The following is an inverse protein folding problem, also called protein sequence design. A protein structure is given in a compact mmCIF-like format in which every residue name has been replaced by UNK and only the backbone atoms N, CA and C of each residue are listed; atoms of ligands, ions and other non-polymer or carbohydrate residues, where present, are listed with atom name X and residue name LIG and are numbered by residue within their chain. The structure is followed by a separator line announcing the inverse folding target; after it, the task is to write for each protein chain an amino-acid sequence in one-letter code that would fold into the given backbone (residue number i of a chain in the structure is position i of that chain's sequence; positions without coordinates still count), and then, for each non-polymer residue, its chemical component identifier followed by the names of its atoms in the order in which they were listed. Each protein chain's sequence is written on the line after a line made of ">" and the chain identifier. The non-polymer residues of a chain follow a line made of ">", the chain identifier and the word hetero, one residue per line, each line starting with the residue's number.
data_IF_796176444885
#
_entry.id   IF_796176444885
#
_cell.length_a   1.000
_cell.length_b   1.000
_cell.length_c   1.000
_cell.angle_alpha   90.00
_cell.angle_beta   90.00
_cell.angle_gamma   90.00
#
_symmetry.space_group_name_H-M   'P 1'
#
loop_
_entity.id
_entity.type
_entity.pdbx_description
1 polymer ?
#
# COMPACT_ATOMS: atom_id res chain seq x y z
N UNK A 1 -3.18 -10.16 48.17
CA UNK A 1 -3.54 -11.98 47.73
C UNK A 1 -4.59 -11.58 46.69
N UNK A 2 -4.52 -12.39 45.39
CA UNK A 2 -5.62 -12.97 44.63
C UNK A 2 -4.94 -13.21 43.34
N UNK A 3 -4.53 -14.62 43.28
CA UNK A 3 -4.51 -15.13 42.36
C UNK A 3 -5.25 -15.61 41.45
N UNK A 4 -5.79 -15.45 39.97
CA UNK A 4 -6.89 -15.91 39.62
C UNK A 4 -5.98 -16.58 38.16
N UNK A 5 -6.86 -17.60 38.14
CA UNK A 5 -6.24 -19.04 37.59
C UNK A 5 -6.35 -18.89 35.69
N UNK A 6 -5.79 -18.56 34.60
CA UNK A 6 -6.20 -18.63 33.49
C UNK A 6 -5.95 -19.93 33.06
N UNK A 7 -6.20 -20.62 33.20
CA UNK A 7 -6.11 -21.76 32.38
C UNK A 7 -7.12 -22.27 31.14
N UNK A 8 -6.06 -21.59 30.02
CA UNK A 8 -7.35 -21.77 28.91
C UNK A 8 -6.45 -23.35 27.92
N UNK A 9 -7.32 -24.09 27.76
CA UNK A 9 -7.01 -25.26 27.48
C UNK A 9 -6.40 -25.50 25.49
N UNK A 10 -5.39 -26.25 25.41
CA UNK A 10 -4.92 -26.05 24.14
C UNK A 10 -6.62 -26.97 23.64
N UNK A 11 -6.36 -26.30 22.37
CA UNK A 11 -7.24 -27.84 21.37
C UNK A 11 -6.87 -27.24 20.10
N UNK A 12 -5.85 -28.44 19.24
CA UNK A 12 -5.46 -28.77 18.14
C UNK A 12 -6.79 -29.34 17.80
N UNK A 13 -7.40 -28.71 16.20
CA UNK A 13 -8.30 -29.68 15.46
C UNK A 13 -7.40 -30.00 14.33
N UNK A 14 -6.67 -30.80 13.82
CA UNK A 14 -6.14 -31.25 12.34
C UNK A 14 -7.26 -31.86 11.69
N UNK A 15 -7.62 -30.64 10.77
CA UNK A 15 -8.72 -30.75 9.68
C UNK A 15 -7.47 -31.39 8.11
N UNK A 16 -7.68 -32.73 7.57
CA UNK A 16 -7.08 -33.14 6.82
C UNK A 16 -8.20 -32.37 5.48
N UNK A 17 -7.34 -31.57 4.46
CA UNK A 17 -8.37 -31.22 3.13
C UNK A 17 -7.80 -31.92 2.06
N UNK A 18 -8.13 -32.34 1.13
CA UNK A 18 -8.54 -33.49 -0.29
C UNK A 18 -7.87 -32.29 -1.54
N UNK A 19 -7.13 -33.32 -1.96
CA UNK A 19 -6.76 -32.24 -3.29
C UNK A 19 -7.76 -31.27 -4.51
N UNK A 20 -7.92 -30.48 -4.66
CA UNK A 20 -8.96 -29.82 -5.01
C UNK A 20 -8.09 -29.80 -6.56
N UNK A 21 -8.66 -29.95 -7.69
CA UNK A 21 -8.33 -30.15 -9.01
C UNK A 21 -6.83 -28.64 -9.34
N UNK A 22 -6.65 -29.48 -10.05
CA UNK A 22 -5.37 -28.23 -10.82
C UNK A 22 -6.03 -27.26 -11.75
N UNK A 23 -6.16 -26.12 -11.51
CA UNK A 23 -6.85 -24.93 -12.24
C UNK A 23 -5.97 -24.61 -13.05
N UNK A 24 -5.61 -24.69 -14.56
CA UNK A 24 -5.07 -24.92 -15.85
C UNK A 24 -5.69 -22.71 -16.13
N UNK A 25 -5.68 -21.99 -15.59
CA UNK A 25 -5.84 -20.48 -15.35
C UNK A 25 -5.54 -20.52 -17.59
N UNK A 26 -6.56 -19.84 -17.65
CA UNK A 26 -6.25 -19.50 -19.35
C UNK A 26 -5.52 -18.49 -19.22
N UNK A 27 -3.95 -18.48 -19.98
CA UNK A 27 -3.44 -17.69 -19.94
C UNK A 27 -3.80 -16.28 -20.96
N UNK A 28 -4.62 -14.94 -20.02
CA UNK A 28 -5.26 -14.39 -20.73
C UNK A 28 -4.28 -13.10 -20.63
N UNK A 29 -3.30 -12.71 -21.95
CA UNK A 29 -2.90 -11.58 -21.92
C UNK A 29 -3.69 -10.45 -21.98
N UNK A 30 -4.43 -9.82 -21.22
CA UNK A 30 -5.11 -9.15 -21.19
C UNK A 30 -4.23 -8.07 -21.97
N UNK A 31 -4.90 -7.18 -23.13
CA UNK A 31 -3.71 -6.06 -23.57
C UNK A 31 -3.27 -5.29 -22.77
N UNK A 32 -2.35 -4.46 -22.62
CA UNK A 32 -1.38 -3.78 -21.53
C UNK A 32 -2.20 -3.19 -21.09
N UNK A 33 -3.12 -2.35 -22.56
CA UNK A 33 -3.78 -1.12 -21.92
C UNK A 33 -4.94 -1.20 -20.87
N UNK A 34 -5.93 -2.68 -21.22
CA UNK A 34 -6.66 -2.62 -20.53
C UNK A 34 -6.60 -2.86 -19.15
N UNK A 35 -5.21 -3.58 -18.74
CA UNK A 35 -4.28 -3.99 -17.34
C UNK A 35 -3.76 -2.22 -16.77
N UNK A 36 -3.71 -1.56 -17.49
CA UNK A 36 -3.26 0.16 -17.20
C UNK A 36 -4.57 1.04 -16.82
N UNK A 37 -5.51 0.35 -17.55
CA UNK A 37 -6.61 1.54 -17.45
C UNK A 37 -7.36 0.60 -15.89
N UNK A 38 -7.46 -0.41 -16.15
CA UNK A 38 -7.92 -1.12 -14.78
C UNK A 38 -6.97 -0.57 -13.56
N UNK A 39 -5.76 -0.73 -13.52
CA UNK A 39 -5.34 -0.14 -12.54
C UNK A 39 -5.66 0.85 -12.24
N UNK A 40 -5.23 2.31 -12.70
CA UNK A 40 -5.73 3.30 -12.81
C UNK A 40 -7.26 3.68 -12.02
N UNK A 41 -8.16 2.72 -12.09
CA UNK A 41 -9.73 2.59 -11.91
C UNK A 41 -9.52 2.49 -10.01
N UNK A 42 -9.17 1.30 -10.32
CA UNK A 42 -8.00 0.62 -8.84
C UNK A 42 -7.66 1.58 -8.06
N UNK A 43 -6.77 2.43 -8.40
CA UNK A 43 -6.17 3.75 -7.99
C UNK A 43 -6.87 4.25 -7.60
N UNK A 44 -7.46 5.11 -8.44
CA UNK A 44 -8.98 6.01 -8.16
C UNK A 44 -9.42 6.20 -7.01
N UNK A 45 -10.35 4.51 -6.92
CA UNK A 45 -10.98 4.00 -5.96
C UNK A 45 -10.05 4.05 -4.61
N UNK A 46 -9.01 3.49 -4.57
CA UNK A 46 -8.27 3.35 -3.57
C UNK A 46 -7.99 4.75 -2.73
N UNK A 47 -7.87 5.97 -3.49
CA UNK A 47 -8.00 7.28 -3.60
C UNK A 47 -8.71 7.63 -2.46
N UNK A 48 -9.67 7.54 -3.02
CA UNK A 48 -11.23 8.08 -2.57
C UNK A 48 -11.34 7.26 -0.81
N UNK A 49 -10.76 5.92 -0.71
CA UNK A 49 -11.14 5.52 0.54
C UNK A 49 -10.20 5.69 1.29
N UNK A 50 -9.18 6.48 0.89
CA UNK A 50 -8.24 6.75 1.30
C UNK A 50 -8.76 8.60 1.87
N UNK A 51 -9.02 9.24 1.32
CA UNK A 51 -9.78 10.22 1.93
C UNK A 51 -10.99 10.48 2.78
N UNK A 52 -11.98 9.09 2.68
CA UNK A 52 -12.81 8.88 3.32
C UNK A 52 -12.31 8.89 5.25
N UNK A 53 -11.03 8.38 4.95
CA UNK A 53 -10.28 7.57 6.05
C UNK A 53 -9.37 8.84 6.57
N UNK A 54 -8.47 9.70 5.94
CA UNK A 54 -7.67 10.74 6.02
C UNK A 54 -8.09 11.72 4.92
N UNK A 55 -8.32 13.04 4.99
CA UNK A 55 -7.78 13.46 3.83
C UNK A 55 -6.36 13.63 3.64
N UNK A 56 -5.27 13.72 4.36
CA UNK A 56 -4.42 14.16 4.73
C UNK A 56 -3.24 12.64 4.22
N UNK A 57 -4.27 11.48 4.24
CA UNK A 57 -3.20 10.08 3.68
C UNK A 57 -3.57 10.55 2.44
N UNK A 58 -4.86 10.52 1.89
CA UNK A 58 -4.99 10.87 0.45
C UNK A 58 -4.14 11.79 -0.23
N UNK A 59 -3.93 13.19 0.06
CA UNK A 59 -3.24 13.76 -0.38
C UNK A 59 -1.47 13.83 -0.60
N UNK A 60 -0.94 13.12 0.42
CA UNK A 60 0.17 12.50 1.12
C UNK A 60 0.64 11.78 -0.62
N UNK A 61 -0.24 10.61 -0.25
CA UNK A 61 -0.63 9.47 -1.64
C UNK A 61 -0.78 10.05 -3.15
N UNK A 62 -1.21 10.76 -3.29
CA UNK A 62 -0.96 11.67 -4.73
C UNK A 62 0.35 12.22 -4.72
N UNK A 63 1.06 13.20 -3.51
CA UNK A 63 1.94 13.47 -3.85
C UNK A 63 3.18 12.71 -3.94
N UNK A 64 3.22 11.29 -3.46
CA UNK A 64 3.85 10.24 -3.41
C UNK A 64 4.15 9.86 -4.84
N UNK A 65 2.80 9.97 -5.67
CA UNK A 65 2.76 8.92 -6.50
C UNK A 65 3.52 10.24 -7.86
N UNK A 66 3.17 10.98 -7.50
CA UNK A 66 3.52 12.53 -8.91
C UNK A 66 4.70 12.60 -8.44
N UNK A 67 4.99 12.28 -7.58
CA UNK A 67 6.59 12.35 -7.29
C UNK A 67 7.42 11.18 -7.77
N UNK A 68 6.89 9.94 -7.09
CA UNK A 68 7.83 8.95 -7.85
C UNK A 68 7.41 8.48 -9.86
N UNK A 69 6.66 9.39 -9.88
CA UNK A 69 6.50 9.38 -11.48
C UNK A 69 7.21 10.13 -12.52
N UNK A 70 8.02 11.68 -11.36
CA UNK A 70 8.46 12.31 -11.55
C UNK A 70 9.72 12.23 -11.80
N UNK A 71 10.34 11.59 -10.83
CA UNK A 71 11.46 11.33 -10.24
C UNK A 71 12.18 10.19 -10.64
N UNK A 72 11.46 8.72 -10.53
CA UNK A 72 11.92 7.71 -11.04
C UNK A 72 11.01 7.36 -12.16
N UNK A 73 10.37 7.60 -12.71
CA UNK A 73 9.69 7.57 -14.15
C UNK A 73 9.02 5.81 -13.88
N UNK A 74 8.42 5.71 -12.65
CA UNK A 74 7.67 4.49 -12.17
C UNK A 74 6.25 5.25 -12.46
N UNK A 75 5.31 4.55 -12.55
CA UNK A 75 3.99 4.53 -12.58
C UNK A 75 3.53 3.56 -11.98
N UNK A 76 3.07 3.88 -10.54
CA UNK A 76 2.36 2.97 -9.49
C UNK A 76 1.09 2.67 -9.47
N UNK A 77 0.97 1.46 -9.02
CA UNK A 77 -1.01 1.09 -9.35
C UNK A 77 -1.20 1.33 -7.87
N UNK A 78 -2.81 1.00 -7.51
CA UNK A 78 -3.20 0.11 -6.33
C UNK A 78 -2.26 -0.31 -5.54
N UNK A 79 -2.33 -1.69 -6.03
CA UNK A 79 -1.22 -2.87 -5.03
C UNK A 79 0.24 -2.31 -4.82
N UNK A 80 0.63 -1.75 -5.95
CA UNK A 80 2.09 -0.96 -5.14
C UNK A 80 2.01 -0.07 -4.00
N UNK A 81 0.78 1.16 -3.63
CA UNK A 81 0.81 2.26 -3.23
C UNK A 81 0.47 1.53 -1.73
N UNK A 82 -0.82 0.27 -2.21
CA UNK A 82 -0.89 -0.52 -0.43
C UNK A 82 0.10 -1.28 0.14
N UNK A 83 0.98 -1.49 -0.62
CA UNK A 83 2.21 -2.48 -0.04
C UNK A 83 2.69 -1.00 0.34
N UNK A 84 3.39 0.03 0.00
CA UNK A 84 3.86 0.90 0.15
C UNK A 84 3.27 2.07 1.79
N UNK A 85 1.98 1.70 2.05
CA UNK A 85 1.08 1.80 3.26
C UNK A 85 1.25 0.96 4.29
N UNK A 86 1.04 -0.14 3.71
CA UNK A 86 1.11 -1.47 4.81
C UNK A 86 2.54 -2.52 4.60
N UNK A 87 3.53 -1.84 4.52
CA UNK A 87 4.85 -3.06 4.90
C UNK A 87 5.28 -2.06 5.91
N UNK A 88 5.76 -2.58 6.92
CA UNK A 88 6.27 -2.40 8.38
C UNK A 88 6.44 -1.12 8.56
N UNK A 89 5.28 -0.40 9.24
CA UNK A 89 5.28 0.55 9.28
C UNK A 89 4.79 1.69 8.35
N UNK A 90 4.93 1.51 7.03
CA UNK A 90 4.72 2.13 5.90
C UNK A 90 5.94 2.20 5.16
N UNK A 91 6.22 2.84 3.95
CA UNK A 91 6.89 3.47 3.75
C UNK A 91 7.54 4.82 4.36
N UNK A 92 8.64 5.27 4.42
CA UNK A 92 8.70 6.40 5.36
C UNK A 92 8.86 7.77 4.90
N UNK A 93 9.29 7.63 3.37
CA UNK A 93 8.97 8.87 2.55
C UNK A 93 7.18 9.08 2.66
N UNK A 94 6.64 7.95 2.32
CA UNK A 94 5.22 8.08 2.69
C UNK A 94 4.55 8.56 3.48
N UNK A 95 4.96 8.02 4.89
CA UNK A 95 4.69 8.75 6.13
C UNK A 95 5.18 9.69 6.60
N UNK A 96 6.29 10.06 6.04
CA UNK A 96 6.85 11.59 6.39
C UNK A 96 6.29 12.50 5.52
N UNK A 97 5.59 12.14 4.70
CA UNK A 97 4.59 13.15 3.89
C UNK A 97 3.29 12.98 4.34
N UNK A 98 2.60 12.11 4.97
CA UNK A 98 1.04 12.15 5.29
C UNK A 98 1.32 12.99 6.50
N UNK A 99 1.94 13.07 7.14
CA UNK A 99 2.84 13.80 8.61
C UNK A 99 2.65 15.25 8.14
N UNK A 100 3.99 15.71 7.47
CA UNK A 100 3.85 16.82 6.43
C UNK A 100 2.49 17.41 6.50
N UNK A 101 1.65 16.96 5.67
CA UNK A 101 0.31 16.85 4.88
C UNK A 101 -0.35 17.64 6.17
N UNK A 102 -0.62 16.10 7.20
CA UNK A 102 -1.41 16.27 8.53
C UNK A 102 -1.40 17.90 9.35
N UNK A 103 0.04 18.13 9.30
CA UNK A 103 0.52 19.51 9.80
C UNK A 103 0.57 20.64 9.16
N UNK A 104 0.72 20.87 8.09
CA UNK A 104 0.98 22.19 6.65
C UNK A 104 2.25 22.41 6.74
N UNK A 105 3.00 21.19 6.68
CA UNK A 105 4.29 21.65 6.70
C UNK A 105 4.95 21.45 5.38
N UNK A 106 4.65 22.52 4.28
CA UNK A 106 4.91 22.16 3.42
C UNK A 106 6.13 22.46 2.66
N UNK A 107 7.34 23.00 3.84
CA UNK A 107 9.05 22.77 3.42
C UNK A 107 9.34 21.48 3.92
N UNK A 108 9.10 21.08 4.67
CA UNK A 108 9.26 19.46 5.00
C UNK A 108 8.52 18.51 3.75
N UNK A 109 7.47 18.67 3.39
CA UNK A 109 6.79 17.89 2.13
C UNK A 109 7.49 18.56 0.92
N UNK A 110 8.07 19.69 0.85
CA UNK A 110 9.02 19.66 -0.46
C UNK A 110 10.40 19.15 -0.46
N UNK A 111 10.80 19.23 0.56
CA UNK A 111 12.19 18.46 1.65
C UNK A 111 12.51 16.58 1.20
N UNK A 112 11.16 16.41 1.59
CA UNK A 112 10.75 15.22 1.77
C UNK A 112 10.80 14.68 -0.10
N UNK A 113 9.93 14.98 -0.87
CA UNK A 113 10.02 14.77 -2.68
C UNK A 113 11.53 14.90 -3.18
N UNK A 114 12.63 15.85 -2.61
CA UNK A 114 13.65 16.66 -3.42
C UNK A 114 14.42 15.61 -2.43
N UNK A 115 14.82 15.07 -1.59
CA UNK A 115 15.35 13.60 -1.06
C UNK A 115 14.71 12.28 -1.45
N UNK A 116 13.96 12.07 -2.56
CA UNK A 116 13.62 10.96 -3.09
C UNK A 116 14.15 9.96 -3.48
N UNK A 117 14.39 8.65 -2.58
CA UNK A 117 15.19 7.74 -3.59
C UNK A 117 14.42 6.39 -4.29
N UNK A 118 15.09 6.18 -5.45
CA UNK A 118 14.15 5.84 -6.43
C UNK A 118 14.17 4.22 -6.18
N UNK A 119 15.09 3.34 -5.71
CA UNK A 119 15.83 2.40 -5.44
C UNK A 119 15.20 1.73 -4.20
N UNK A 120 14.95 2.63 -3.26
CA UNK A 120 13.86 2.40 -2.00
C UNK A 120 12.81 2.24 -2.53
N UNK A 121 11.72 2.37 -3.67
CA UNK A 121 10.59 2.79 -4.05
C UNK A 121 10.25 1.69 -4.65
N UNK A 122 11.44 0.62 -5.20
CA UNK A 122 11.32 0.08 -6.48
C UNK A 122 11.54 -1.70 -5.38
N UNK A 123 11.92 -1.66 -4.55
CA UNK A 123 12.17 -2.72 -3.43
C UNK A 123 10.68 -3.58 -3.31
N UNK A 124 10.37 -4.85 -3.64
CA UNK A 124 9.75 -6.01 -3.39
C UNK A 124 8.97 -6.07 -2.54
#
# INVERSE_FOLDING_TARGET
>A
MRADHLCVALLASAGAIPPASAQTSPAQGAPAHNVQAFGEQQLADYLSLLRQISPAAEQAARTYLAAVRLRCGLALDATALRRALARDGGDPLLMGLVRAVATHDDATRLRLVAQMDCNAQVAP
#
